data_IF_348128426432
#
_entry.id   IF_348128426432
#
_cell.length_a   1.000
_cell.length_b   1.000
_cell.length_c   1.000
_cell.angle_alpha   90.00
_cell.angle_beta   90.00
_cell.angle_gamma   90.00
#
_symmetry.space_group_name_H-M   'P 1'
#
loop_
_entity.id
_entity.type
_entity.pdbx_description
1 polymer ?
#
# COMPACT_ATOMS: atom_id res chain seq x y z
N UNK A 1 28.03 34.19 -22.69
CA UNK A 1 26.74 33.61 -22.90
C UNK A 1 26.20 32.17 -22.58
N UNK A 2 26.79 31.32 -23.58
CA UNK A 2 26.41 30.05 -24.04
C UNK A 2 26.77 28.73 -22.62
N UNK A 3 27.67 29.25 -21.10
CA UNK A 3 27.79 28.47 -20.20
C UNK A 3 26.58 28.56 -19.30
N UNK A 4 25.66 29.76 -19.29
CA UNK A 4 24.40 29.90 -18.20
C UNK A 4 23.04 29.34 -18.66
N UNK A 5 23.03 29.33 -19.86
CA UNK A 5 21.92 28.98 -21.07
C UNK A 5 21.84 27.65 -21.00
N UNK A 6 22.99 26.63 -20.74
CA UNK A 6 23.61 25.03 -20.64
C UNK A 6 23.14 24.84 -19.32
N UNK A 7 23.29 25.80 -18.53
CA UNK A 7 23.39 25.60 -16.92
C UNK A 7 21.56 25.57 -16.66
N UNK A 8 21.22 26.62 -17.18
CA UNK A 8 19.62 26.50 -16.77
C UNK A 8 18.93 24.78 -17.61
N UNK A 9 19.50 24.61 -18.28
CA UNK A 9 19.08 23.57 -19.21
C UNK A 9 19.67 22.03 -18.51
N UNK A 10 20.47 21.88 -17.79
CA UNK A 10 21.06 21.09 -16.83
C UNK A 10 20.27 20.93 -15.48
N UNK A 11 19.48 22.41 -14.91
CA UNK A 11 19.01 21.98 -13.55
C UNK A 11 17.60 22.09 -14.37
N UNK A 12 17.05 22.11 -15.23
CA UNK A 12 15.50 21.85 -15.80
C UNK A 12 15.27 20.39 -16.03
N UNK A 13 16.64 19.44 -16.61
CA UNK A 13 16.59 18.40 -17.10
C UNK A 13 16.61 17.51 -15.73
N UNK A 14 17.73 18.12 -14.48
CA UNK A 14 17.33 17.41 -13.06
C UNK A 14 16.49 17.47 -12.40
N UNK A 15 15.85 18.62 -12.38
CA UNK A 15 14.28 18.54 -11.83
C UNK A 15 13.61 17.98 -12.44
N UNK A 16 12.95 17.51 -13.82
CA UNK A 16 12.47 16.42 -14.59
C UNK A 16 12.53 15.23 -13.92
N UNK A 17 14.01 14.44 -14.03
CA UNK A 17 14.42 13.64 -13.68
C UNK A 17 13.95 12.60 -12.45
N UNK A 18 14.13 14.14 -11.61
CA UNK A 18 13.65 14.09 -9.96
C UNK A 18 12.22 13.53 -9.68
N UNK A 19 11.36 14.29 -10.56
CA UNK A 19 9.55 14.33 -10.23
C UNK A 19 9.13 13.11 -10.80
N UNK A 20 9.90 12.41 -11.97
CA UNK A 20 9.70 11.25 -12.64
C UNK A 20 10.13 9.98 -11.58
N UNK A 21 11.25 10.03 -11.05
CA UNK A 21 11.55 9.25 -10.12
C UNK A 21 10.91 9.40 -9.35
N UNK A 22 10.06 10.62 -8.52
CA UNK A 22 9.43 10.09 -7.38
C UNK A 22 7.69 10.32 -7.64
N UNK A 23 7.32 9.86 -8.75
CA UNK A 23 6.52 9.74 -8.94
C UNK A 23 6.08 7.78 -9.30
N UNK A 24 7.48 7.42 -9.55
CA UNK A 24 7.53 6.23 -9.78
C UNK A 24 7.58 5.30 -8.61
N UNK A 25 8.42 6.24 -7.54
CA UNK A 25 8.56 6.02 -6.27
C UNK A 25 7.06 6.17 -5.04
N UNK A 26 6.28 6.91 -5.88
CA UNK A 26 5.23 7.12 -4.82
C UNK A 26 3.89 5.76 -5.40
N UNK A 27 4.22 5.66 -7.12
CA UNK A 27 3.30 4.52 -7.48
C UNK A 27 3.36 3.52 -6.88
N UNK A 28 4.93 2.91 -6.57
CA UNK A 28 5.59 1.71 -6.17
C UNK A 28 5.08 1.52 -4.39
N UNK A 29 5.29 2.83 -4.08
CA UNK A 29 4.81 2.49 -2.78
C UNK A 29 3.49 2.43 -2.34
N UNK A 30 2.32 2.85 -3.21
CA UNK A 30 0.79 2.96 -3.08
C UNK A 30 0.82 1.14 -3.21
N UNK A 31 1.01 0.74 -4.37
CA UNK A 31 1.18 -0.81 -5.19
C UNK A 31 1.19 -1.51 -3.45
N UNK A 32 2.52 -1.14 -3.22
CA UNK A 32 3.12 -2.05 -1.87
C UNK A 32 1.71 -2.79 -1.05
N UNK A 33 1.46 -1.22 -0.23
CA UNK A 33 0.27 -0.68 0.60
C UNK A 33 -0.98 -1.48 0.29
N UNK A 34 -1.17 -1.52 -1.13
CA UNK A 34 -2.58 -1.91 -1.42
C UNK A 34 -2.70 -3.59 -1.62
N UNK A 35 -1.38 -3.88 -2.24
CA UNK A 35 -1.58 -5.62 -2.44
C UNK A 35 -1.01 -6.44 -0.95
N UNK A 36 -0.84 -5.27 0.50
CA UNK A 36 -0.65 -5.84 1.32
C UNK A 36 -2.30 -5.88 2.24
N UNK A 37 -2.58 -4.87 1.82
CA UNK A 37 -4.07 -5.05 2.20
C UNK A 37 -5.01 -5.95 1.88
N UNK A 38 -4.74 -6.53 0.58
CA UNK A 38 -5.69 -7.07 0.12
C UNK A 38 -5.10 -8.73 0.48
N UNK A 39 -4.03 -8.97 0.71
CA UNK A 39 -3.08 -10.01 1.55
C UNK A 39 -3.85 -10.19 2.95
N UNK A 40 -3.59 -9.39 3.65
CA UNK A 40 -3.89 -9.40 4.86
C UNK A 40 -5.57 -9.11 4.82
N UNK A 41 -6.36 -8.89 4.36
CA UNK A 41 -7.76 -9.31 4.24
C UNK A 41 -8.26 -10.53 4.04
N UNK A 42 -7.79 -11.31 3.19
CA UNK A 42 -7.53 -12.55 2.48
C UNK A 42 -7.51 -13.18 3.73
N UNK A 43 -6.10 -13.17 4.30
CA UNK A 43 -6.06 -14.17 4.92
C UNK A 43 -6.90 -13.98 6.31
N UNK A 44 -6.82 -12.50 6.69
CA UNK A 44 -8.08 -12.47 7.92
C UNK A 44 -9.56 -13.36 8.11
N UNK A 45 -9.87 -13.21 6.82
CA UNK A 45 -11.39 -14.19 6.40
C UNK A 45 -11.09 -15.30 6.72
N UNK A 46 -9.85 -16.23 5.95
CA UNK A 46 -9.83 -17.26 6.43
C UNK A 46 -9.74 -17.59 7.92
N UNK A 47 -8.89 -16.81 8.82
CA UNK A 47 -8.69 -17.08 9.99
C UNK A 47 -9.76 -16.68 10.38
N UNK A 48 -11.03 -16.09 10.18
CA UNK A 48 -12.12 -15.67 10.72
C UNK A 48 -12.92 -16.96 10.61
N UNK A 49 -13.01 -17.79 9.25
CA UNK A 49 -14.05 -18.75 8.93
C UNK A 49 -13.36 -19.94 10.10
N UNK A 50 -11.80 -19.93 9.99
CA UNK A 50 -11.15 -21.24 10.62
C UNK A 50 -11.81 -20.99 12.36
N UNK A 51 -11.94 -19.76 12.79
CA UNK A 51 -12.09 -19.41 14.31
C UNK A 51 -13.67 -20.02 14.15
N UNK A 52 -14.37 -19.73 13.40
CA UNK A 52 -15.89 -19.70 13.76
C UNK A 52 -16.50 -21.00 13.52
N UNK A 53 -15.75 -21.70 12.63
CA UNK A 53 -16.40 -22.90 11.52
C UNK A 53 -15.14 -24.24 12.17
N UNK A 54 -13.93 -23.73 12.38
CA UNK A 54 -13.25 -25.23 12.86
C UNK A 54 -13.61 -26.63 13.85
N UNK A 55 -14.74 -25.82 14.45
CA UNK A 55 -15.22 -27.60 14.89
C UNK A 55 -16.13 -28.20 13.94
N UNK A 56 -16.50 -27.58 12.54
CA UNK A 56 -17.12 -28.74 11.86
C UNK A 56 -16.16 -29.44 11.09
N UNK A 57 -14.88 -29.33 11.42
CA UNK A 57 -13.85 -30.45 10.65
C UNK A 57 -12.05 -30.79 11.43
N UNK A 58 -12.36 -29.79 12.80
CA UNK A 58 -11.53 -30.33 13.76
C UNK A 58 -11.69 -30.77 14.90
N UNK A 59 -11.68 -32.12 15.18
CA UNK A 59 -11.99 -32.94 16.61
C UNK A 59 -10.78 -33.42 17.41
N UNK A 60 -10.54 -33.28 18.58
CA UNK A 60 -9.69 -33.68 19.53
C UNK A 60 -9.07 -35.29 19.14
N UNK A 61 -10.56 -36.05 18.60
CA UNK A 61 -10.57 -37.64 18.05
C UNK A 61 -9.55 -37.55 17.06
N UNK A 62 -8.88 -38.55 17.33
CA UNK A 62 -7.82 -38.89 15.98
C UNK A 62 -8.47 -39.61 14.88
N UNK A 63 -9.57 -40.09 14.55
CA UNK A 63 -9.96 -40.17 13.70
C UNK A 63 -11.46 -39.26 12.93
N UNK A 64 -11.25 -38.06 12.20
CA UNK A 64 -11.69 -37.89 11.42
C UNK A 64 -13.78 -38.08 10.61
N UNK A 65 -14.92 -38.34 11.14
CA UNK A 65 -15.72 -38.79 10.25
C UNK A 65 -15.76 -38.38 9.03
N UNK A 66 -16.44 -39.34 8.06
CA UNK A 66 -16.36 -39.18 6.72
C UNK A 66 -17.30 -37.16 6.22
N UNK A 67 -18.25 -36.70 7.32
CA UNK A 67 -18.86 -36.15 6.83
C UNK A 67 -17.84 -34.90 7.36
N UNK A 68 -16.86 -34.93 8.55
CA UNK A 68 -15.65 -34.07 8.43
C UNK A 68 -14.54 -33.95 7.85
N UNK A 69 -14.46 -34.89 7.06
CA UNK A 69 -13.23 -35.09 5.62
C UNK A 69 -13.74 -34.53 4.95
N UNK A 70 -15.34 -34.28 4.64
CA UNK A 70 -15.79 -33.43 3.29
C UNK A 70 -16.42 -32.50 3.33
N UNK A 71 -16.19 -31.99 4.77
CA UNK A 71 -16.59 -30.68 4.96
C UNK A 71 -15.02 -29.83 4.96
N UNK A 72 -14.07 -30.93 5.89
CA UNK A 72 -12.82 -30.25 5.62
C UNK A 72 -12.05 -29.86 3.67
N UNK A 73 -12.08 -31.06 2.85
CA UNK A 73 -12.16 -30.72 1.82
C UNK A 73 -13.14 -29.56 1.17
N UNK A 74 -14.05 -28.83 1.29
CA UNK A 74 -14.84 -27.96 0.64
C UNK A 74 -14.34 -27.10 1.35
N UNK A 75 -14.06 -26.84 2.54
CA UNK A 75 -13.10 -25.73 3.48
C UNK A 75 -11.78 -25.18 2.52
N UNK A 76 -11.01 -26.29 2.33
CA UNK A 76 -9.99 -26.58 1.36
C UNK A 76 -9.89 -25.83 -0.15
N UNK A 77 -10.91 -26.32 -0.72
CA UNK A 77 -11.25 -25.15 -1.65
C UNK A 77 -11.79 -24.26 -1.81
N UNK A 78 -12.71 -23.73 -0.71
CA UNK A 78 -12.99 -22.48 -0.58
C UNK A 78 -11.66 -21.39 -0.59
N UNK A 79 -10.77 -21.80 0.48
CA UNK A 79 -9.54 -21.44 0.84
C UNK A 79 -8.83 -21.17 -0.36
N UNK A 80 -8.65 -22.23 -0.95
CA UNK A 80 -8.07 -22.23 -2.82
C UNK A 80 -8.78 -20.74 -3.38
N UNK A 81 -9.70 -20.76 -3.73
CA UNK A 81 -10.23 -19.81 -4.33
C UNK A 81 -10.49 -18.76 -3.99
N UNK A 82 -10.50 -18.12 -2.07
CA UNK A 82 -10.04 -17.07 -2.11
C UNK A 82 -8.87 -16.52 -1.89
N UNK A 83 -7.77 -17.69 -2.34
CA UNK A 83 -6.44 -17.43 -2.19
C UNK A 83 -6.11 -16.76 -3.61
N UNK A 84 -6.27 -17.30 -4.74
CA UNK A 84 -6.58 -17.31 -6.29
C UNK A 84 -7.02 -15.68 -6.86
N UNK A 85 -8.19 -15.49 -6.07
CA UNK A 85 -9.31 -14.19 -6.37
C UNK A 85 -8.27 -13.32 -5.54
N UNK A 86 -7.84 -13.55 -4.56
CA UNK A 86 -7.01 -12.08 -4.00
C UNK A 86 -5.57 -12.34 -4.63
N UNK A 87 -4.92 -13.03 -5.10
CA UNK A 87 -3.77 -12.53 -5.63
C UNK A 87 -3.71 -12.38 -6.95
N UNK A 88 -5.17 -12.66 -7.83
CA UNK A 88 -5.48 -11.99 -9.49
C UNK A 88 -5.53 -10.56 -8.43
N UNK A 89 -6.50 -10.08 -7.75
CA UNK A 89 -6.95 -9.06 -7.42
C UNK A 89 -5.32 -7.90 -7.15
N UNK A 90 -4.43 -8.88 -6.53
CA UNK A 90 -3.47 -8.13 -6.26
C UNK A 90 -2.45 -7.84 -7.40
N UNK A 91 -2.53 -8.57 -8.57
CA UNK A 91 -2.19 -8.23 -10.10
C UNK A 91 -2.93 -6.96 -10.69
N UNK A 92 -4.08 -6.86 -10.33
CA UNK A 92 -4.46 -6.13 -10.75
C UNK A 92 -4.78 -4.83 -10.99
N UNK A 93 -3.94 -4.48 -9.72
CA UNK A 93 -3.77 -2.95 -8.86
C UNK A 93 -2.70 -2.80 -9.18
N UNK A 94 -1.84 -3.73 -9.94
CA UNK A 94 -0.46 -2.86 -10.56
C UNK A 94 -1.06 -1.83 -11.96
N UNK A 95 -1.68 -3.08 -13.26
CA UNK A 95 -2.27 -2.82 -13.86
C UNK A 95 -3.01 -0.94 -14.07
N UNK A 96 -3.88 -1.43 -12.99
CA UNK A 96 -4.78 0.23 -12.70
C UNK A 96 -3.50 1.12 -12.06
N UNK A 97 -2.61 1.40 -11.65
CA UNK A 97 -1.77 2.00 -10.97
C UNK A 97 -1.35 2.51 -11.95
N UNK A 98 -0.75 1.75 -13.52
CA UNK A 98 0.04 2.42 -14.57
C UNK A 98 -1.08 3.28 -15.87
N UNK A 99 -2.13 3.03 -15.14
CA UNK A 99 -2.93 4.20 -16.01
C UNK A 99 -2.86 5.85 -15.43
N UNK A 100 -2.57 5.87 -14.00
CA UNK A 100 -2.47 6.84 -13.15
C UNK A 100 -1.30 7.74 -13.15
N UNK A 101 -1.45 9.11 -13.29
CA UNK A 101 -0.27 9.51 -12.62
C UNK A 101 -0.38 9.69 -10.81
N UNK A 102 0.71 9.54 -9.89
CA UNK A 102 0.24 9.10 -8.46
C UNK A 102 1.16 9.65 -8.24
N UNK A 103 1.30 10.70 -6.95
CA UNK A 103 1.97 11.59 -6.19
C UNK A 103 1.69 11.15 -4.85
N UNK A 104 2.66 10.67 -4.08
CA UNK A 104 2.45 10.80 -2.66
C UNK A 104 2.09 12.15 -1.95
N UNK A 105 1.44 12.86 -1.52
CA UNK A 105 0.98 14.39 -0.77
C UNK A 105 2.79 14.47 0.52
N UNK A 106 2.82 13.76 0.51
CA UNK A 106 3.37 13.77 2.18
C UNK A 106 2.92 14.73 3.19
N UNK A 107 3.14 14.39 4.31
CA UNK A 107 2.78 15.23 5.24
C UNK A 107 3.11 16.60 5.30
N UNK A 108 3.00 17.51 5.18
CA UNK A 108 3.03 19.14 5.02
C UNK A 108 2.53 19.65 6.57
N UNK A 109 3.86 20.28 6.95
CA UNK A 109 3.55 20.92 8.13
C UNK A 109 3.88 22.25 7.75
N UNK A 110 2.74 23.22 7.75
CA UNK A 110 3.07 24.80 7.10
C UNK A 110 3.65 25.15 9.06
N UNK A 111 4.64 25.33 9.59
CA UNK A 111 5.30 26.45 10.89
C UNK A 111 4.74 27.54 10.69
N UNK A 112 4.11 28.12 10.99
CA UNK A 112 4.24 30.04 10.97
C UNK A 112 5.55 29.97 11.84
N UNK A 113 6.43 31.02 11.07
CA UNK A 113 7.36 32.01 11.45
C UNK A 113 7.08 33.00 12.42
N UNK A 114 7.05 32.77 13.80
CA UNK A 114 6.80 34.50 14.55
C UNK A 114 7.89 35.13 14.06
N UNK A 115 8.06 36.33 13.03
CA UNK A 115 8.77 37.54 13.52
C UNK A 115 8.55 38.02 14.70
N UNK A 116 10.47 37.76 15.83
CA UNK A 116 10.11 38.49 16.75
C UNK A 116 10.27 39.90 16.67
N UNK A 117 9.30 40.96 16.85
CA UNK A 117 9.76 42.07 16.65
C UNK A 117 10.67 42.56 17.36
N UNK A 118 11.73 42.50 17.28
CA UNK A 118 13.06 43.58 17.99
C UNK A 118 12.89 44.68 18.05
N UNK A 119 12.32 45.55 19.17
CA UNK A 119 11.16 46.21 20.13
C UNK A 119 12.62 47.34 19.70
N UNK A 120 12.14 48.24 18.87
CA UNK A 120 12.79 49.37 18.77
C UNK A 120 12.24 50.30 19.88
N UNK A 121 13.32 51.01 20.79
CA UNK A 121 13.70 52.08 22.18
C UNK A 121 12.70 52.48 22.26
N UNK A 122 12.06 52.91 22.95
CA UNK A 122 11.00 54.45 23.14
C UNK A 122 12.38 55.33 24.18
N UNK A 123 13.02 55.99 23.76
CA UNK A 123 13.72 57.18 23.92
C UNK A 123 12.40 58.05 25.01
N UNK A 124 12.60 58.09 26.46
CA UNK A 124 11.89 58.87 27.43
C UNK A 124 12.60 59.27 27.66
#
# INVERSE_FOLDING_TARGET
>A
MNNYDDLIRKQSEYKSVREDKYRVDSKDRLSKILKKKVQTTMIGSLSSIEEHFSFLWSTDSSEMTPEQKMMYEIFQKVRSEILDKGNTQARNIDAELAQYDVKWLRYQNNIPVRNQDLGEGQDG
#
